data_IF_850783232521
#
_entry.id   IF_850783232521
#
_cell.length_a   1.000
_cell.length_b   1.000
_cell.length_c   1.000
_cell.angle_alpha   90.00
_cell.angle_beta   90.00
_cell.angle_gamma   90.00
#
_symmetry.space_group_name_H-M   'P 1'
#
loop_
_entity.id
_entity.type
_entity.pdbx_description
1 polymer ?
#
# COMPACT_ATOMS: atom_id res chain seq x y z
N UNK A 1 1.64 -10.68 -14.03
CA UNK A 1 0.34 -10.31 -14.78
C UNK A 1 -0.28 -11.57 -14.50
N UNK A 2 -0.84 -12.25 -15.52
CA UNK A 2 -1.28 -13.31 -15.75
C UNK A 2 -2.53 -13.89 -14.68
N UNK A 3 -1.66 -13.98 -13.19
CA UNK A 3 -2.36 -14.07 -12.22
C UNK A 3 -3.42 -12.84 -11.69
N UNK A 4 -3.05 -11.50 -11.85
CA UNK A 4 -4.12 -10.51 -11.96
C UNK A 4 -5.45 -10.66 -12.86
N UNK A 5 -5.29 -10.97 -13.98
CA UNK A 5 -6.36 -11.12 -14.83
C UNK A 5 -6.94 -12.35 -14.90
N UNK A 6 -6.81 -13.65 -14.66
CA UNK A 6 -7.23 -14.89 -14.24
C UNK A 6 -8.09 -14.25 -12.84
N UNK A 7 -7.53 -13.88 -12.26
CA UNK A 7 -8.43 -13.36 -11.00
C UNK A 7 -9.42 -12.47 -11.34
N UNK A 8 -9.40 -11.42 -12.48
CA UNK A 8 -10.88 -10.77 -12.48
C UNK A 8 -11.58 -11.84 -13.06
N UNK A 9 -11.28 -12.67 -14.12
CA UNK A 9 -12.12 -13.39 -14.69
C UNK A 9 -12.43 -14.35 -14.01
N UNK A 10 -12.00 -14.96 -13.36
CA UNK A 10 -13.00 -15.74 -11.50
C UNK A 10 -13.95 -15.24 -11.19
N UNK A 11 -13.98 -13.55 -10.80
CA UNK A 11 -14.38 -12.99 -9.97
C UNK A 11 -15.60 -12.23 -11.29
N UNK A 12 -15.18 -12.48 -12.02
CA UNK A 12 -16.55 -12.33 -13.43
C UNK A 12 -16.31 -10.39 -13.57
N UNK A 13 -15.42 -9.78 -13.65
CA UNK A 13 -14.95 -8.50 -13.74
C UNK A 13 -13.87 -8.46 -14.77
N UNK A 14 -14.27 -7.32 -15.80
CA UNK A 14 -13.16 -6.87 -16.79
C UNK A 14 -12.23 -5.68 -16.52
N UNK A 15 -11.39 -5.65 -16.74
CA UNK A 15 -10.32 -4.20 -17.29
C UNK A 15 -10.94 -3.15 -17.32
N UNK A 16 -12.27 -3.17 -18.21
CA UNK A 16 -12.89 -1.50 -18.70
C UNK A 16 -13.99 -1.28 -17.06
N UNK A 17 -14.12 -2.19 -16.55
CA UNK A 17 -14.87 -1.62 -15.24
C UNK A 17 -13.77 -0.42 -14.48
N UNK A 18 -12.66 -0.78 -14.72
CA UNK A 18 -11.85 -0.06 -13.83
C UNK A 18 -11.61 1.52 -14.25
N UNK A 19 -11.40 2.43 -13.74
CA UNK A 19 -11.56 3.75 -13.98
C UNK A 19 -10.54 4.82 -13.57
N UNK A 20 -9.81 3.97 -12.48
CA UNK A 20 -8.55 4.52 -12.11
C UNK A 20 -7.55 3.86 -11.43
N UNK A 21 -6.53 3.90 -11.20
CA UNK A 21 -5.22 2.79 -10.45
C UNK A 21 -4.57 3.81 -9.44
N UNK A 22 -4.04 3.56 -8.72
CA UNK A 22 -3.34 4.75 -7.28
C UNK A 22 -2.48 3.21 -7.50
N UNK A 23 -0.54 3.48 -7.31
CA UNK A 23 0.46 2.69 -7.05
C UNK A 23 0.60 3.04 -5.70
N UNK A 24 0.91 2.32 -5.14
CA UNK A 24 0.96 2.12 -3.49
C UNK A 24 2.58 2.51 -3.12
N UNK A 25 3.18 2.11 -4.32
CA UNK A 25 5.23 2.61 -4.15
C UNK A 25 5.71 1.62 -5.45
N UNK A 26 7.17 2.14 -5.35
CA UNK A 26 8.07 1.70 -6.27
C UNK A 26 8.53 0.15 -6.45
N UNK A 27 7.63 -0.78 -5.86
CA UNK A 27 8.28 -1.82 -5.93
C UNK A 27 7.77 -2.60 -6.82
N UNK A 28 8.57 -3.71 -7.60
CA UNK A 28 7.98 -4.18 -9.05
C UNK A 28 7.17 -5.33 -8.77
N UNK A 29 6.51 -6.05 -7.64
CA UNK A 29 5.79 -6.32 -6.66
C UNK A 29 4.24 -5.86 -6.84
N UNK A 30 4.36 -4.54 -6.80
CA UNK A 30 3.01 -3.68 -6.78
C UNK A 30 2.86 -3.06 -8.21
N UNK A 31 4.26 -2.87 -9.09
CA UNK A 31 3.41 -2.76 -10.59
C UNK A 31 4.06 -3.42 -11.44
N UNK A 32 4.45 -4.64 -11.29
CA UNK A 32 4.85 -5.64 -12.28
C UNK A 32 3.79 -6.23 -13.55
N UNK A 33 2.49 -5.86 -13.02
CA UNK A 33 1.58 -6.24 -13.96
C UNK A 33 0.54 -4.81 -14.74
N UNK A 34 1.43 -3.54 -14.51
CA UNK A 34 0.50 -2.28 -14.70
C UNK A 34 0.28 -1.70 -15.99
N UNK A 35 1.96 -2.22 -16.98
CA UNK A 35 1.99 -2.36 -18.08
C UNK A 35 1.25 -2.76 -18.79
N UNK A 36 1.17 -4.05 -18.53
CA UNK A 36 0.31 -5.24 -19.62
C UNK A 36 -1.35 -4.62 -19.21
N UNK A 37 -1.66 -3.89 -18.00
CA UNK A 37 -3.01 -3.81 -17.33
C UNK A 37 -3.55 -2.74 -18.14
N UNK A 38 -2.18 -1.74 -18.37
CA UNK A 38 -2.74 -0.33 -19.35
C UNK A 38 -2.98 -0.27 -20.66
N UNK A 39 -1.94 -1.62 -21.50
CA UNK A 39 -2.32 -2.54 -22.95
C UNK A 39 -3.50 -2.14 -23.29
N UNK A 40 -3.89 -2.90 -22.55
CA UNK A 40 -5.53 -3.99 -22.59
C UNK A 40 -6.97 -3.22 -21.75
N UNK A 41 -6.37 -1.98 -21.30
CA UNK A 41 -7.32 -0.92 -20.92
C UNK A 41 -7.70 -0.32 -21.85
N UNK A 42 -6.40 0.35 -22.73
CA UNK A 42 -6.30 1.23 -23.69
C UNK A 42 -5.46 2.64 -22.91
N UNK A 43 -5.95 3.70 -23.95
CA UNK A 43 -5.25 5.10 -23.41
C UNK A 43 -6.63 5.97 -22.66
N UNK A 44 -5.51 6.47 -22.14
CA UNK A 44 -5.87 7.67 -20.94
C UNK A 44 -6.49 7.06 -19.70
N UNK A 45 -6.37 6.24 -19.49
CA UNK A 45 -6.29 5.54 -17.87
C UNK A 45 -5.61 6.46 -16.98
N UNK A 46 -5.89 6.83 -16.12
CA UNK A 46 -5.82 7.38 -14.82
C UNK A 46 -5.44 6.45 -13.77
N UNK A 47 -4.10 7.27 -13.69
CA UNK A 47 -2.47 6.20 -13.50
C UNK A 47 -2.28 7.37 -11.98
N UNK A 48 -1.74 7.45 -10.51
CA UNK A 48 -2.22 7.90 -9.66
C UNK A 48 -1.16 7.55 -8.48
N UNK A 49 0.33 7.74 -8.86
CA UNK A 49 1.60 7.55 -7.95
C UNK A 49 2.27 8.63 -7.25
N UNK A 50 3.35 8.15 -6.32
CA UNK A 50 4.25 9.48 -5.63
C UNK A 50 4.81 9.32 -6.64
N UNK A 51 5.48 10.54 -6.65
CA UNK A 51 6.63 10.92 -7.86
C UNK A 51 7.98 10.05 -7.49
N UNK A 52 8.51 10.21 -6.18
CA UNK A 52 9.59 9.27 -5.92
C UNK A 52 9.40 7.81 -5.87
N UNK A 53 8.23 7.54 -6.60
CA UNK A 53 8.20 5.74 -7.20
C UNK A 53 9.23 5.60 -8.03
N UNK A 54 9.40 6.68 -9.26
CA UNK A 54 10.38 5.76 -10.00
C UNK A 54 11.70 5.85 -9.37
N UNK A 55 12.87 6.41 -8.71
CA UNK A 55 13.79 5.97 -8.45
C UNK A 55 14.13 4.87 -8.38
N UNK A 56 15.27 4.50 -8.49
CA UNK A 56 15.82 2.76 -8.80
C UNK A 56 15.57 2.72 -7.39
N UNK A 57 15.08 1.41 -7.12
CA UNK A 57 14.96 0.97 -6.03
C UNK A 57 15.72 -0.59 -5.91
N UNK A 58 16.58 -0.52 -4.66
CA UNK A 58 17.46 -1.79 -4.23
C UNK A 58 17.42 -2.32 -2.52
N UNK A 59 17.93 -4.04 -2.81
CA UNK A 59 17.76 -4.69 -1.63
C UNK A 59 19.27 -5.13 -1.30
N UNK A 60 19.44 -4.68 -0.27
CA UNK A 60 21.10 -5.34 0.42
C UNK A 60 20.93 -5.96 1.35
N UNK A 61 20.84 -7.80 1.22
CA UNK A 61 20.36 -8.48 2.11
C UNK A 61 22.27 -9.46 2.49
N UNK A 62 21.92 -10.41 3.05
CA UNK A 62 23.45 -11.29 3.68
C UNK A 62 23.70 -12.21 2.09
N UNK A 63 22.87 -11.98 1.59
CA UNK A 63 22.95 -13.17 0.03
C UNK A 63 23.20 -12.13 -0.97
N UNK A 64 23.79 -10.82 -1.23
CA UNK A 64 24.11 -9.98 -1.93
C UNK A 64 22.79 -9.05 -2.29
N UNK A 65 23.12 -8.53 -3.45
CA UNK A 65 22.09 -7.41 -3.64
C UNK A 65 21.38 -7.42 -4.69
N UNK A 66 19.94 -7.06 -4.68
CA UNK A 66 18.63 -7.30 -5.56
C UNK A 66 18.48 -5.93 -6.17
N UNK A 67 18.09 -5.97 -7.28
CA UNK A 67 18.10 -5.11 -8.23
C UNK A 67 19.12 -4.02 -9.11
N UNK A 68 18.74 -2.96 -9.27
CA UNK A 68 18.29 -2.11 -9.12
C UNK A 68 16.35 -2.31 -10.11
N UNK A 69 15.68 -2.32 -9.73
CA UNK A 69 14.14 -1.94 -9.44
C UNK A 69 13.82 -0.76 -10.61
N UNK A 70 13.50 -0.28 -11.49
CA UNK A 70 13.15 1.22 -11.76
C UNK A 70 11.65 1.18 -12.59
N UNK A 71 10.74 1.70 -11.97
CA UNK A 71 9.67 1.82 -12.77
C UNK A 71 9.80 2.80 -13.73
N UNK A 72 9.48 2.96 -15.23
CA UNK A 72 9.67 3.41 -16.01
C UNK A 72 8.76 4.28 -16.70
N UNK A 73 8.68 6.05 -16.07
CA UNK A 73 7.48 6.78 -16.13
C UNK A 73 7.08 6.69 -18.25
N UNK A 74 8.42 6.44 -18.59
CA UNK A 74 7.94 6.33 -20.51
C UNK A 74 7.07 5.38 -21.03
N UNK A 75 7.71 4.05 -20.31
CA UNK A 75 6.65 2.89 -20.56
C UNK A 75 5.11 3.03 -19.98
N UNK A 76 5.15 3.54 -18.91
CA UNK A 76 3.40 3.81 -18.52
C UNK A 76 2.89 4.70 -19.28
N UNK A 77 3.39 5.47 -19.51
CA UNK A 77 2.66 6.54 -20.68
C UNK A 77 2.44 5.99 -22.23
N UNK A 78 3.34 5.57 -22.92
CA UNK A 78 3.32 4.90 -23.82
C UNK A 78 1.88 3.31 -24.08
N UNK A 79 2.15 2.93 -22.91
CA UNK A 79 0.93 1.97 -22.54
C UNK A 79 -0.15 2.14 -22.34
N UNK A 80 -0.33 3.87 -22.04
CA UNK A 80 -2.03 4.74 -22.08
C UNK A 80 -2.09 5.42 -20.96
N UNK A 81 -1.07 5.02 -19.91
CA UNK A 81 -1.23 6.05 -18.95
C UNK A 81 -1.65 7.58 -18.92
N UNK A 82 -2.51 8.01 -17.79
CA UNK A 82 -2.47 9.67 -18.28
C UNK A 82 -2.27 9.89 -16.53
N UNK A 83 -0.46 10.08 -16.33
CA UNK A 83 -0.41 10.19 -15.05
C UNK A 83 -1.01 11.37 -14.47
N UNK A 84 -1.38 11.07 -12.65
CA UNK A 84 -1.40 12.22 -11.81
C UNK A 84 -0.49 12.26 -10.83
N UNK A 85 0.36 12.50 -10.75
CA UNK A 85 1.45 12.30 -9.97
C UNK A 85 1.67 13.95 -8.43
N UNK A 86 1.82 12.65 -7.00
CA UNK A 86 1.65 13.62 -5.90
C UNK A 86 2.93 13.67 -5.46
N UNK A 87 3.28 14.13 -4.32
CA UNK A 87 3.96 14.05 -3.10
C UNK A 87 3.32 14.46 -1.90
N UNK A 88 2.62 15.34 -2.01
CA UNK A 88 1.37 15.40 -0.41
C UNK A 88 0.08 14.66 -0.69
N UNK A 89 -0.85 15.06 0.26
CA UNK A 89 -2.32 14.40 -0.20
C UNK A 89 -2.76 14.89 -1.44
N UNK A 90 -3.64 14.16 -1.84
CA UNK A 90 -4.38 13.83 -3.42
C UNK A 90 -5.78 13.76 -3.61
N UNK A 91 -6.51 14.01 -4.30
CA UNK A 91 -7.79 13.37 -4.55
C UNK A 91 -7.56 12.75 -5.63
N UNK A 92 -8.63 10.99 -5.60
CA UNK A 92 -8.70 10.44 -6.69
C UNK A 92 -9.84 10.70 -6.76
N UNK A 93 -10.23 10.95 -7.92
CA UNK A 93 -11.43 11.16 -8.74
C UNK A 93 -12.66 11.58 -7.45
N UNK A 94 -12.12 12.87 -6.25
CA UNK A 94 -13.00 13.64 -5.63
C UNK A 94 -14.11 12.09 -4.71
N UNK A 95 -13.14 10.97 -4.73
CA UNK A 95 -13.93 9.86 -4.14
C UNK A 95 -13.14 9.49 -2.93
N UNK A 96 -11.66 9.66 -2.86
CA UNK A 96 -10.90 9.50 -2.27
C UNK A 96 -9.73 9.71 -2.09
N UNK A 97 -8.61 9.45 -0.74
CA UNK A 97 -7.89 10.37 -0.10
C UNK A 97 -6.97 9.47 -0.73
N UNK A 98 -5.52 10.07 -1.86
CA UNK A 98 -4.53 9.84 -1.03
C UNK A 98 -3.60 10.75 -0.29
N UNK A 99 -2.31 9.67 0.22
CA UNK A 99 -1.78 10.66 1.46
C UNK A 99 -0.81 10.84 1.27
N UNK A 100 -0.05 10.87 -0.04
CA UNK A 100 1.60 11.41 -0.05
C UNK A 100 2.50 10.68 1.12
N UNK A 101 3.54 11.03 0.92
CA UNK A 101 4.76 11.09 1.86
C UNK A 101 4.09 10.87 3.65
N UNK A 102 4.09 9.92 3.98
CA UNK A 102 3.60 9.36 5.50
C UNK A 102 4.36 9.69 6.48
N UNK A 103 3.90 10.72 7.31
CA UNK A 103 4.50 10.84 8.39
C UNK A 103 4.78 9.75 9.57
N UNK A 104 5.97 9.77 9.96
CA UNK A 104 6.67 8.64 11.17
C UNK A 104 5.98 8.85 12.45
N UNK A 105 5.31 8.73 13.14
CA UNK A 105 4.52 8.83 14.39
C UNK A 105 4.83 8.36 15.60
N UNK A 106 5.03 6.89 15.58
CA UNK A 106 5.28 6.02 16.01
C UNK A 106 6.62 5.19 16.33
N UNK A 107 7.40 5.09 17.72
CA UNK A 107 8.45 4.50 18.06
C UNK A 107 9.40 3.74 17.47
N UNK A 108 8.21 2.53 17.13
CA UNK A 108 8.15 1.43 16.61
C UNK A 108 8.50 0.71 14.95
N UNK A 109 7.92 1.26 14.16
CA UNK A 109 7.43 1.27 12.92
C UNK A 109 8.20 2.17 12.31
N UNK A 110 9.74 2.08 11.90
CA UNK A 110 10.80 2.12 11.02
C UNK A 110 11.24 1.55 9.83
N UNK A 111 10.81 2.20 8.74
CA UNK A 111 11.56 1.51 7.21
C UNK A 111 12.90 0.39 7.92
N UNK A 112 12.61 -0.96 7.08
CA UNK A 112 13.79 -2.14 7.54
C UNK A 112 14.90 -1.70 7.06
N UNK A 113 16.14 -2.39 7.41
CA UNK A 113 17.23 -1.66 7.69
C UNK A 113 17.41 -2.56 5.76
N UNK A 114 18.61 -2.20 4.63
CA UNK A 114 18.56 -3.05 4.03
C UNK A 114 18.16 -2.47 2.35
N UNK A 115 17.07 -1.75 2.65
CA UNK A 115 16.32 -0.99 1.33
C UNK A 115 17.34 0.07 1.49
N UNK A 116 17.48 0.67 0.07
CA UNK A 116 17.80 1.46 -0.81
C UNK A 116 17.15 2.07 -1.78
N UNK A 117 17.53 3.46 -2.10
CA UNK A 117 16.81 3.97 -3.44
C UNK A 117 18.08 4.78 -3.80
N UNK A 118 18.18 4.78 -5.53
CA UNK A 118 19.80 5.80 -5.95
C UNK A 118 18.89 6.96 -6.65
N UNK A 119 19.26 8.19 -5.69
CA UNK A 119 19.17 9.69 -6.53
C UNK A 119 20.52 9.89 -6.83
N UNK A 120 20.37 10.59 -8.17
CA UNK A 120 21.28 11.26 -8.79
C UNK A 120 22.68 10.63 -8.87
N UNK A 121 22.33 9.04 -9.26
CA UNK A 121 23.19 7.69 -9.28
C UNK A 121 23.64 7.60 -7.99
N UNK A 122 23.57 8.24 -6.53
CA UNK A 122 24.18 7.68 -5.29
C UNK A 122 23.16 7.11 -4.94
N UNK A 123 23.71 6.14 -4.13
CA UNK A 123 22.74 5.05 -3.38
C UNK A 123 22.54 5.51 -1.61
N UNK A 124 21.42 5.49 -1.54
CA UNK A 124 20.87 5.89 0.33
C UNK A 124 20.39 4.78 0.38
N UNK A 125 19.79 5.32 2.19
CA UNK A 125 18.47 4.92 2.72
C UNK A 125 17.20 5.01 1.75
N UNK A 126 16.61 4.08 1.83
CA UNK A 126 14.87 4.25 1.10
C UNK A 126 14.50 5.03 2.42
N UNK A 127 13.89 6.00 2.47
CA UNK A 127 12.83 6.64 3.89
C UNK A 127 11.16 6.41 3.31
N UNK A 128 11.29 5.52 1.91
CA UNK A 128 9.72 5.03 1.44
C UNK A 128 8.68 6.17 1.63
N UNK A 129 9.17 7.40 0.83
CA UNK A 129 8.35 8.42 0.67
C UNK A 129 7.37 8.25 -0.35
N UNK A 130 7.64 7.22 -1.24
CA UNK A 130 6.81 7.37 -2.10
C UNK A 130 5.68 6.39 -2.25
N UNK A 131 5.78 5.48 -0.84
CA UNK A 131 4.96 5.14 -0.11
C UNK A 131 3.34 6.03 0.48
N UNK A 132 2.63 5.63 -0.14
CA UNK A 132 0.77 6.32 0.35
C UNK A 132 0.06 5.27 0.11
N UNK A 133 -0.86 5.82 1.49
CA UNK A 133 -2.35 4.95 1.42
C UNK A 133 -3.29 5.59 0.39
N UNK A 134 -4.45 4.78 0.26
CA UNK A 134 -5.69 5.03 0.04
C UNK A 134 -6.58 5.37 1.16
N UNK A 135 -7.24 6.22 1.40
CA UNK A 135 -8.23 6.41 2.31
C UNK A 135 -9.80 7.19 1.36
N UNK A 136 -10.74 6.02 2.70
CA UNK A 136 -11.67 6.27 1.70
C UNK A 136 -13.10 6.57 3.21
N UNK A 137 -13.80 7.82 3.21
CA UNK A 137 -14.51 8.11 3.92
C UNK A 137 -16.03 7.53 4.20
N UNK A 138 -16.26 6.89 5.02
CA UNK A 138 -17.39 6.00 4.40
C UNK A 138 -18.44 6.06 6.06
N UNK A 139 -19.51 6.69 5.12
CA UNK A 139 -20.81 7.88 5.65
C UNK A 139 -20.85 6.58 6.91
N UNK A 140 -20.96 7.84 8.01
CA UNK A 140 -21.70 6.78 9.52
C UNK A 140 -20.64 5.67 9.95
N UNK A 141 -19.32 5.45 8.98
CA UNK A 141 -18.52 3.95 9.66
C UNK A 141 -17.30 4.30 9.97
N UNK A 142 -16.78 5.50 9.37
CA UNK A 142 -15.59 6.12 9.46
C UNK A 142 -14.55 5.76 8.31
N UNK A 143 -13.00 5.95 8.65
CA UNK A 143 -12.49 5.85 7.56
C UNK A 143 -11.95 4.11 7.32
N UNK A 144 -11.57 3.67 5.35
CA UNK A 144 -11.82 2.99 5.34
C UNK A 144 -9.77 2.81 4.95
N UNK A 145 -8.80 2.53 5.36
CA UNK A 145 -7.44 2.96 5.08
C UNK A 145 -6.88 1.52 4.66
N UNK A 146 -6.11 1.81 3.13
CA UNK A 146 -5.72 0.87 2.35
C UNK A 146 -4.17 0.91 2.18
N UNK A 147 -3.52 0.22 2.34
CA UNK A 147 -1.72 0.52 1.90
C UNK A 147 -1.11 -0.72 1.43
N UNK A 148 0.02 -0.85 0.45
CA UNK A 148 0.07 -1.79 -0.14
C UNK A 148 0.90 -2.49 0.86
N UNK A 149 2.41 -2.64 1.05
CA UNK A 149 3.37 -2.75 2.06
C UNK A 149 3.21 -2.34 3.29
N UNK A 150 2.96 -0.83 3.05
CA UNK A 150 2.97 -0.17 4.19
C UNK A 150 4.14 0.06 5.32
N UNK A 151 5.65 0.19 4.20
CA UNK A 151 6.77 -0.09 4.62
C UNK A 151 7.00 1.27 5.58
N UNK A 152 6.36 2.46 5.63
CA UNK A 152 6.30 3.25 7.03
C UNK A 152 5.63 3.52 7.91
N UNK A 153 4.87 2.13 8.07
CA UNK A 153 3.97 1.67 9.23
C UNK A 153 2.26 1.72 9.42
N UNK A 154 1.97 1.04 9.37
CA UNK A 154 0.44 0.71 8.83
C UNK A 154 0.01 1.65 10.22
N UNK A 155 0.62 1.87 11.10
CA UNK A 155 -0.29 2.55 12.51
C UNK A 155 0.18 3.90 12.08
N UNK A 156 1.64 4.06 11.56
CA UNK A 156 1.52 5.59 11.34
C UNK A 156 0.60 5.81 9.85
N UNK A 157 0.89 5.05 8.29
CA UNK A 157 -0.47 5.66 8.08
C UNK A 157 -1.94 6.12 8.27
N UNK A 158 -1.95 4.70 9.30
CA UNK A 158 -3.62 5.15 9.79
C UNK A 158 -3.70 6.73 10.47
N UNK A 159 -2.89 6.74 11.33
CA UNK A 159 -2.88 8.06 12.18
C UNK A 159 -2.47 9.12 11.55
N UNK A 160 -1.52 9.21 10.23
CA UNK A 160 -1.88 9.90 9.16
C UNK A 160 -2.92 10.48 8.67
N UNK A 161 -3.74 9.11 8.50
CA UNK A 161 -5.19 9.55 7.62
C UNK A 161 -6.05 9.97 8.59
N UNK A 162 -5.91 10.00 9.72
CA UNK A 162 -7.07 10.74 11.08
C UNK A 162 -6.71 12.16 10.85
N UNK A 163 -5.09 12.65 10.75
CA UNK A 163 -4.81 13.77 10.77
C UNK A 163 -5.69 14.66 9.83
N UNK A 164 -5.04 13.89 8.71
CA UNK A 164 -5.48 14.66 7.02
C UNK A 164 -6.80 14.92 7.13
N UNK A 165 -7.89 13.66 7.50
CA UNK A 165 -9.36 14.43 7.45
C UNK A 165 -9.98 14.61 8.64
N UNK A 166 -9.36 15.09 9.97
CA UNK A 166 -9.92 15.13 11.10
C UNK A 166 -10.75 13.59 11.46
N UNK A 167 -11.00 12.49 10.66
CA UNK A 167 -11.95 11.65 11.32
C UNK A 167 -11.18 10.70 12.08
N UNK A 168 -11.11 10.48 13.50
CA UNK A 168 -10.81 9.59 14.17
C UNK A 168 -11.45 8.22 14.44
N UNK A 169 -12.93 7.75 13.71
CA UNK A 169 -13.15 6.92 13.38
C UNK A 169 -12.55 5.77 12.39
N UNK A 170 -12.19 4.73 12.55
CA UNK A 170 -11.34 3.82 11.72
C UNK A 170 -12.43 2.56 11.49
N UNK A 171 -13.51 2.28 10.01
CA UNK A 171 -13.58 1.57 9.69
C UNK A 171 -13.21 0.04 9.70
N UNK A 172 -11.76 0.25 8.61
CA UNK A 172 -11.48 -0.93 8.52
C UNK A 172 -9.95 -0.14 8.04
N UNK A 173 -8.79 -1.25 8.66
CA UNK A 173 -7.28 -1.38 7.95
C UNK A 173 -6.97 -2.29 6.99
N UNK A 174 -6.94 -2.36 5.72
CA UNK A 174 -6.35 -3.13 4.64
C UNK A 174 -4.82 -3.17 4.01
N UNK A 175 -4.27 -4.10 4.09
CA UNK A 175 -3.12 -4.50 3.56
C UNK A 175 -1.96 -5.07 3.74
N UNK A 176 -0.42 -5.16 3.17
CA UNK A 176 0.59 -5.93 4.00
C UNK A 176 1.17 -5.00 4.99
N UNK A 177 1.93 -5.43 5.69
CA UNK A 177 2.14 -4.55 6.94
C UNK A 177 3.83 -5.03 7.24
N UNK A 178 4.17 -5.61 6.33
CA UNK A 178 5.82 -5.41 6.02
C UNK A 178 6.76 -6.17 7.56
N UNK A 179 6.07 -7.02 8.03
CA UNK A 179 6.48 -7.34 9.49
C UNK A 179 7.41 -8.75 9.40
N UNK A 180 7.29 -9.59 8.25
CA UNK A 180 8.43 -10.76 8.07
C UNK A 180 9.41 -10.59 8.97
N UNK A 181 10.27 -9.75 8.42
CA UNK A 181 11.69 -9.18 8.91
C UNK A 181 11.92 -8.54 10.31
N UNK A 182 10.75 -7.54 10.63
CA UNK A 182 10.50 -6.83 11.65
C UNK A 182 11.03 -7.32 12.94
N UNK A 183 10.82 -8.81 13.53
CA UNK A 183 11.03 -9.05 14.73
C UNK A 183 10.15 -9.37 15.93
N UNK A 184 10.24 -9.61 17.12
CA UNK A 184 8.57 -9.58 17.98
C UNK A 184 8.34 -8.29 18.22
N UNK A 185 9.31 -7.32 18.75
CA UNK A 185 9.07 -5.90 18.96
C UNK A 185 8.13 -5.04 18.30
N UNK A 186 8.46 -5.00 17.16
CA UNK A 186 7.80 -4.31 15.80
C UNK A 186 6.38 -5.07 15.66
N UNK A 187 6.06 -6.34 15.46
CA UNK A 187 4.72 -6.83 15.42
C UNK A 187 3.71 -6.54 17.06
N UNK A 188 5.21 -6.65 18.35
CA UNK A 188 4.13 -5.98 19.70
C UNK A 188 3.61 -4.82 19.17
N UNK A 189 4.13 -3.81 19.07
CA UNK A 189 4.04 -2.57 18.76
C UNK A 189 2.93 -2.51 17.69
N UNK A 190 2.77 -2.61 16.57
CA UNK A 190 1.86 -2.78 15.82
C UNK A 190 0.53 -2.96 15.97
N UNK A 191 0.41 -4.65 16.61
CA UNK A 191 -1.20 -4.86 17.58
C UNK A 191 -1.62 -3.63 18.57
N UNK A 192 -0.56 -3.49 19.42
CA UNK A 192 -1.06 -2.36 20.42
C UNK A 192 -1.17 -1.13 20.01
N UNK A 193 -1.03 -0.42 18.72
CA UNK A 193 -1.08 0.31 18.04
C UNK A 193 -2.69 -0.16 17.18
N UNK A 194 -2.63 -1.12 16.58
CA UNK A 194 -3.91 -1.49 15.87
C UNK A 194 -4.83 -1.31 17.36
N UNK A 195 -4.73 -1.91 18.43
CA UNK A 195 -5.88 -1.71 19.44
C UNK A 195 -6.40 -0.59 20.22
N UNK A 196 -4.84 0.56 19.71
CA UNK A 196 -5.20 1.70 20.24
C UNK A 196 -5.95 2.62 18.80
N UNK A 197 -5.93 2.09 17.98
CA UNK A 197 -6.49 2.81 16.59
C UNK A 197 -8.51 2.18 16.68
N UNK A 198 -8.39 0.90 17.40
CA UNK A 198 -9.58 0.33 17.21
C UNK A 198 -10.36 0.29 16.12
N UNK A 199 -9.91 -0.36 15.19
CA UNK A 199 -10.42 -0.29 13.86
C UNK A 199 -11.51 -1.27 14.11
N UNK A 200 -12.95 -1.47 13.10
CA UNK A 200 -13.71 -1.96 12.70
C UNK A 200 -13.52 -3.69 12.00
N UNK A 201 -12.47 -3.26 11.38
CA UNK A 201 -11.83 -4.79 10.64
C UNK A 201 -10.45 -4.46 10.40
N UNK A 202 -9.17 -5.13 10.49
CA UNK A 202 -8.11 -5.23 10.28
C UNK A 202 -8.04 -6.34 8.92
N UNK A 203 -7.52 -6.39 7.80
CA UNK A 203 -7.28 -7.57 6.76
C UNK A 203 -6.12 -7.30 6.38
N UNK A 204 -5.24 -8.50 7.00
CA UNK A 204 -3.52 -8.21 6.87
C UNK A 204 -2.95 -9.76 5.32
N UNK A 205 -2.68 -9.05 4.98
CA UNK A 205 -2.28 -10.29 4.06
C UNK A 205 -0.34 -9.93 3.53
N UNK A 206 -0.22 -10.48 1.86
CA UNK A 206 1.05 -10.30 1.65
C UNK A 206 2.20 -10.25 2.12
N UNK A 207 2.87 -9.58 2.31
CA UNK A 207 4.31 -8.99 3.39
C UNK A 207 4.26 -9.04 4.64
N UNK A 208 2.98 -9.18 5.09
CA UNK A 208 2.74 -9.11 6.91
C UNK A 208 4.06 -10.66 7.63
N UNK A 209 3.28 -11.68 7.05
CA UNK A 209 4.17 -13.03 7.44
C UNK A 209 3.80 -14.02 8.42
N UNK A 210 3.14 -15.29 8.36
CA UNK A 210 2.56 -15.85 9.10
C UNK A 210 2.94 -15.71 10.65
N UNK A 211 3.80 -15.29 10.98
CA UNK A 211 4.10 -15.06 12.10
C UNK A 211 3.63 -14.10 12.91
N UNK A 212 3.36 -13.07 12.15
CA UNK A 212 2.46 -11.56 12.71
C UNK A 212 1.42 -12.13 12.57
N UNK A 213 0.46 -12.62 11.46
CA UNK A 213 -0.81 -13.02 11.06
C UNK A 213 -1.31 -13.73 12.25
N UNK A 214 -0.75 -15.04 12.22
CA UNK A 214 -1.22 -15.66 13.71
C UNK A 214 -1.35 -14.64 14.86
N UNK A 215 -0.12 -14.17 15.67
CA UNK A 215 -0.46 -13.13 16.54
C UNK A 215 -1.46 -12.33 16.65
N UNK A 216 -1.44 -11.50 15.51
CA UNK A 216 -2.55 -10.62 15.04
C UNK A 216 -3.93 -11.32 15.32
N UNK A 217 -4.18 -12.50 14.92
CA UNK A 217 -6.02 -13.14 14.83
C UNK A 217 -5.83 -13.26 16.13
N UNK A 218 -4.65 -13.39 17.17
CA UNK A 218 -4.98 -14.19 18.89
C UNK A 218 -5.37 -13.04 19.34
N UNK A 219 -4.62 -11.29 18.98
CA UNK A 219 -5.07 -10.42 19.62
C UNK A 219 -6.16 -9.85 19.79
N UNK A 220 -6.85 -10.04 18.20
CA UNK A 220 -7.69 -9.05 17.78
C UNK A 220 -9.12 -10.09 17.13
N UNK A 221 -9.44 -10.81 17.64
CA UNK A 221 -10.02 -12.12 17.76
C UNK A 221 -11.46 -11.42 16.80
N UNK A 222 -11.96 -10.73 17.56
CA UNK A 222 -13.14 -10.21 16.84
C UNK A 222 -13.05 -9.14 15.53
N UNK A 223 -12.35 -8.73 15.32
CA UNK A 223 -11.82 -7.60 13.97
C UNK A 223 -11.03 -8.24 13.20
N UNK A 224 -10.23 -9.20 12.71
CA UNK A 224 -9.25 -9.85 12.25
C UNK A 224 -9.59 -10.50 11.56
N UNK A 225 -8.94 -10.51 10.02
CA UNK A 225 -9.06 -11.65 9.03
C UNK A 225 -7.67 -11.58 7.90
N UNK A 226 -7.33 -12.39 7.68
CA UNK A 226 -6.42 -12.75 6.34
C UNK A 226 -6.90 -12.33 5.14
N UNK A 227 -6.20 -11.54 4.42
CA UNK A 227 -6.42 -11.12 3.27
C UNK A 227 -6.27 -12.48 1.98
N UNK A 228 -6.82 -12.75 1.85
CA UNK A 228 -6.80 -13.76 0.67
C UNK A 228 -7.27 -13.69 -0.66
N UNK A 229 -6.63 -14.05 -2.08
CA UNK A 229 -6.95 -13.75 -3.52
C UNK A 229 -8.28 -14.19 -3.36
N UNK A 230 -9.56 -13.30 -3.81
CA UNK A 230 -10.96 -13.29 -4.52
C UNK A 230 -11.51 -12.80 -2.94
N UNK A 231 -11.22 -11.91 -2.23
CA UNK A 231 -11.99 -11.70 -0.69
C UNK A 231 -12.48 -10.68 -0.64
N UNK A 232 -13.75 -10.40 -1.01
CA UNK A 232 -14.74 -9.00 -0.87
C UNK A 232 -15.16 -8.65 0.52
N UNK A 233 -14.79 -7.44 0.89
CA UNK A 233 -14.81 -6.92 2.03
C UNK A 233 -16.16 -5.42 1.67
N UNK A 234 -16.89 -5.54 2.12
CA UNK A 234 -18.24 -4.60 1.61
C UNK A 234 -18.14 -3.86 3.23
N UNK A 235 -18.07 -2.33 3.40
CA UNK A 235 -18.10 -1.62 4.70
C UNK A 235 -19.37 -0.72 4.40
N UNK A 236 -20.20 -0.73 4.77
CA UNK A 236 -21.19 0.06 4.57
C UNK A 236 -22.09 -0.15 5.48
N UNK A 237 -23.84 0.50 5.15
CA UNK A 237 -24.96 -0.19 5.72
C UNK A 237 -25.96 -0.46 4.43
#
# INVERSE_FOLDING_TARGET
PLSFFNNLEAMEHGVEEIDAVFLSHGHPDHYGGLVEFLNRRGAGMPVFCHQDCYFPKLLITPRGRVGPYVLEKEKLTAAGARLHENQGPALLQDLALLTGTVEATTPYEKPLPGFKRIVQGNEEPDPFSDEQALVVNVAGKGLVVIGGCCHPGIVNMTKYAQKLTGVSQVAAIIGGFHLTAGGDDLINGTIEGLKELNPGLVLAGHCTGFKALTRMAAALPDNFMVSCVGTKVMIGG
#
